data_IF_488595818753
#
_entry.id   IF_488595818753
#
_cell.length_a   1.000
_cell.length_b   1.000
_cell.length_c   1.000
_cell.angle_alpha   90.00
_cell.angle_beta   90.00
_cell.angle_gamma   90.00
#
_symmetry.space_group_name_H-M   'P 1'
#
loop_
_entity.id
_entity.type
_entity.pdbx_description
1 polymer ?
#
# COMPACT_ATOMS: atom_id res chain seq x y z
N UNK A 1 -8.39 -42.01 44.56
CA UNK A 1 -8.04 -40.50 44.45
C UNK A 1 -6.77 -40.92 43.32
N UNK A 2 -7.42 -40.61 41.94
CA UNK A 2 -6.22 -40.74 40.31
C UNK A 2 -6.42 -38.89 39.97
N UNK A 3 -5.53 -38.19 40.37
CA UNK A 3 -6.01 -36.99 39.64
C UNK A 3 -5.22 -37.16 38.22
N UNK A 4 -5.97 -37.12 37.28
CA UNK A 4 -5.63 -36.87 35.35
C UNK A 4 -5.62 -35.78 35.24
N UNK A 5 -4.79 -34.80 35.37
CA UNK A 5 -4.19 -33.48 35.19
C UNK A 5 -4.24 -33.55 33.53
N UNK A 6 -5.18 -32.63 32.74
CA UNK A 6 -5.25 -32.83 31.49
C UNK A 6 -4.64 -31.34 30.90
N UNK A 7 -3.12 -31.63 30.60
CA UNK A 7 -3.07 -30.68 29.77
C UNK A 7 -3.30 -29.97 28.80
N UNK A 8 -4.03 -29.56 28.40
CA UNK A 8 -4.26 -28.49 27.11
C UNK A 8 -3.52 -27.87 26.79
N UNK A 9 -2.59 -28.14 25.59
CA UNK A 9 -1.80 -27.67 24.91
C UNK A 9 -2.77 -27.12 23.70
N UNK A 10 -2.38 -25.43 23.75
CA UNK A 10 -2.91 -25.01 22.75
C UNK A 10 -1.89 -24.90 21.67
N UNK A 11 -1.69 -25.79 20.67
CA UNK A 11 -0.52 -25.79 19.64
C UNK A 11 -0.89 -24.02 18.85
N UNK A 12 -0.59 -23.11 19.00
CA UNK A 12 -0.47 -21.85 18.36
C UNK A 12 0.15 -22.46 17.02
N UNK A 13 -0.31 -23.00 15.91
CA UNK A 13 0.15 -22.67 14.58
C UNK A 13 0.51 -21.64 14.56
N UNK A 14 1.96 -21.58 14.41
CA UNK A 14 2.63 -20.32 13.54
C UNK A 14 2.50 -20.47 11.86
N UNK A 15 0.74 -20.36 11.43
CA UNK A 15 0.44 -20.11 10.63
C UNK A 15 1.04 -18.56 9.57
N UNK A 16 1.66 -18.93 8.93
CA UNK A 16 1.87 -17.35 8.27
C UNK A 16 0.92 -16.59 7.56
N UNK A 17 0.24 -16.07 8.32
CA UNK A 17 -0.68 -15.06 8.18
C UNK A 17 -0.55 -14.23 6.76
N UNK A 18 -1.06 -14.55 5.66
CA UNK A 18 -1.23 -13.59 5.44
C UNK A 18 -1.79 -12.14 5.57
N UNK A 19 -1.42 -10.98 5.24
CA UNK A 19 -2.10 -10.06 5.70
C UNK A 19 -3.70 -9.85 5.28
N UNK A 20 -4.47 -10.11 6.44
CA UNK A 20 -6.37 -10.35 5.97
C UNK A 20 -6.54 -8.98 5.90
N UNK A 21 -7.42 -8.47 5.25
CA UNK A 21 -8.30 -7.30 5.68
C UNK A 21 -9.83 -8.09 5.89
N UNK A 22 -10.45 -8.48 6.73
CA UNK A 22 -11.99 -8.68 6.66
C UNK A 22 -13.12 -8.10 5.68
N UNK A 23 -13.07 -6.84 6.11
CA UNK A 23 -14.15 -6.23 5.24
C UNK A 23 -13.98 -5.62 3.46
N UNK A 24 -12.39 -5.90 2.93
CA UNK A 24 -12.78 -6.36 1.56
C UNK A 24 -12.99 -7.36 0.85
N UNK A 25 -13.92 -7.00 0.25
CA UNK A 25 -14.71 -7.82 -0.39
C UNK A 25 -13.43 -8.69 -1.31
N UNK A 26 -12.82 -10.11 -1.63
CA UNK A 26 -11.87 -10.37 -2.72
C UNK A 26 -12.70 -11.66 -3.21
N UNK A 27 -12.99 -11.46 -4.22
CA UNK A 27 -13.68 -12.64 -5.32
C UNK A 27 -12.73 -13.98 -5.14
N UNK A 28 -13.48 -15.04 -5.43
CA UNK A 28 -13.50 -16.20 -5.14
C UNK A 28 -12.60 -17.15 -6.68
N UNK A 29 -13.04 -15.97 -7.90
CA UNK A 29 -12.58 -16.23 -8.65
C UNK A 29 -12.86 -14.80 -9.56
N UNK A 30 -12.20 -15.04 -10.91
CA UNK A 30 -12.85 -13.22 -11.94
C UNK A 30 -11.34 -12.58 -11.28
N UNK A 31 -10.10 -12.86 -10.64
CA UNK A 31 -9.18 -11.81 -10.42
C UNK A 31 -8.67 -11.50 -11.34
N UNK A 32 -8.38 -9.95 -11.77
CA UNK A 32 -7.88 -8.93 -12.90
C UNK A 32 -9.50 -8.85 -14.25
N UNK A 33 -10.26 -9.70 -14.23
CA UNK A 33 -11.04 -9.79 -15.25
C UNK A 33 -12.06 -8.45 -15.14
N UNK A 34 -12.56 -8.00 -14.18
CA UNK A 34 -12.89 -6.65 -13.65
C UNK A 34 -12.28 -5.49 -13.26
N UNK A 35 -10.93 -5.50 -13.36
CA UNK A 35 -10.58 -4.47 -13.39
C UNK A 35 -10.77 -3.49 -14.01
N UNK A 36 -11.50 -2.08 -13.67
CA UNK A 36 -11.39 -1.10 -14.64
C UNK A 36 -10.33 -0.06 -14.96
N UNK A 37 -9.61 0.25 -13.57
CA UNK A 37 -8.38 1.13 -13.32
C UNK A 37 -7.45 0.36 -14.02
N UNK A 38 -7.19 -0.51 -12.62
CA UNK A 38 -5.78 -1.40 -12.38
C UNK A 38 -5.86 -2.60 -13.42
N UNK A 39 -6.28 -2.39 -14.79
CA UNK A 39 -6.25 -3.52 -15.52
C UNK A 39 -4.33 -3.92 -16.15
N UNK A 40 -4.57 -5.25 -16.90
CA UNK A 40 -3.31 -5.61 -17.22
C UNK A 40 -2.39 -4.54 -17.79
N UNK A 41 -1.03 -4.69 -17.78
CA UNK A 41 -0.06 -3.79 -18.43
C UNK A 41 0.07 -2.50 -17.99
N UNK A 42 -1.12 -1.48 -17.87
CA UNK A 42 -1.10 -0.05 -17.15
C UNK A 42 0.12 -0.19 -15.92
N UNK A 43 0.27 1.02 -16.29
CA UNK A 43 1.77 1.36 -15.09
C UNK A 43 1.30 2.84 -14.32
N UNK A 44 1.36 3.18 -12.97
CA UNK A 44 0.52 4.08 -12.78
C UNK A 44 2.01 4.68 -12.11
N UNK A 45 3.05 5.80 -11.87
CA UNK A 45 3.95 6.49 -11.81
C UNK A 45 2.87 7.91 -10.36
N UNK A 46 3.88 7.49 -9.50
CA UNK A 46 3.57 8.42 -8.38
C UNK A 46 4.98 9.15 -8.04
N UNK A 47 4.71 10.91 -7.61
CA UNK A 47 5.90 11.51 -7.38
C UNK A 47 5.47 11.40 -5.68
N UNK A 48 6.30 11.84 -4.79
CA UNK A 48 6.12 11.50 -3.57
C UNK A 48 7.18 12.52 -2.94
N UNK A 49 6.77 13.26 -1.85
CA UNK A 49 7.26 14.17 -0.80
C UNK A 49 6.94 13.71 1.01
N UNK A 50 8.33 14.21 1.88
CA UNK A 50 8.92 13.25 2.61
C UNK A 50 8.38 14.44 3.73
N UNK A 51 7.72 14.67 4.63
CA UNK A 51 7.89 15.75 5.36
C UNK A 51 7.85 15.88 7.03
N UNK A 52 8.71 16.19 7.99
CA UNK A 52 8.71 16.42 9.12
C UNK A 52 9.01 17.50 9.93
N UNK A 53 7.89 17.98 10.75
CA UNK A 53 8.18 19.12 11.60
C UNK A 53 7.93 20.41 10.47
N UNK A 54 7.05 20.44 9.75
CA UNK A 54 7.12 21.22 8.06
C UNK A 54 8.72 21.45 7.24
N UNK A 55 9.54 20.44 7.74
CA UNK A 55 11.36 20.53 6.94
C UNK A 55 10.83 19.58 6.17
N UNK A 56 11.52 19.02 4.93
CA UNK A 56 11.38 18.33 3.59
C UNK A 56 12.46 17.59 3.77
N UNK A 57 12.22 16.06 3.39
CA UNK A 57 13.52 15.43 3.10
C UNK A 57 13.18 14.41 2.25
N UNK A 58 14.33 13.74 1.61
CA UNK A 58 14.69 12.84 0.40
C UNK A 58 15.45 11.92 1.11
N UNK A 59 15.08 10.84 0.34
CA UNK A 59 15.65 9.44 0.98
C UNK A 59 17.00 9.55 -0.08
N UNK A 60 18.36 9.67 1.29
CA UNK A 60 19.59 9.51 0.59
C UNK A 60 20.02 8.21 0.82
N UNK A 61 19.34 6.83 1.42
CA UNK A 61 19.53 5.51 1.01
C UNK A 61 18.55 5.04 1.46
N UNK A 62 18.62 3.53 0.42
CA UNK A 62 16.90 3.00 0.78
C UNK A 62 17.15 1.41 0.35
N UNK A 63 18.27 1.24 0.83
CA UNK A 63 18.90 -0.32 0.97
C UNK A 63 18.33 -1.04 2.04
N UNK A 64 17.07 -1.94 1.72
CA UNK A 64 17.06 -3.07 2.90
C UNK A 64 16.31 -2.21 3.89
N UNK A 65 17.41 -2.40 5.03
CA UNK A 65 16.70 -1.48 6.42
C UNK A 65 17.62 -0.68 6.86
N UNK A 66 18.49 -0.08 5.65
CA UNK A 66 19.64 0.69 5.70
C UNK A 66 18.77 2.21 5.54
N UNK A 67 18.10 2.87 5.96
CA UNK A 67 17.55 4.05 5.56
C UNK A 67 18.08 5.10 6.00
N UNK A 68 18.57 6.13 5.23
CA UNK A 68 19.23 7.34 5.81
C UNK A 68 17.73 8.58 4.92
N UNK A 69 17.51 9.84 5.62
CA UNK A 69 16.67 10.45 5.11
C UNK A 69 17.50 11.74 5.08
N UNK A 70 17.83 12.67 4.28
CA UNK A 70 18.26 14.11 4.69
C UNK A 70 17.34 15.11 3.97
N UNK A 71 17.73 16.17 4.01
CA UNK A 71 17.38 17.55 3.66
C UNK A 71 17.80 18.41 2.57
N UNK A 72 18.87 17.89 1.85
CA UNK A 72 19.79 17.81 1.06
C UNK A 72 19.24 17.55 -0.33
N UNK A 73 18.74 18.17 -1.45
CA UNK A 73 18.06 17.02 -2.60
C UNK A 73 18.98 17.13 -3.52
N UNK A 74 20.41 16.92 -3.22
CA UNK A 74 21.64 16.69 -4.11
C UNK A 74 21.92 15.46 -3.60
N UNK A 75 20.81 14.66 -2.78
CA UNK A 75 21.55 13.34 -2.04
C UNK A 75 19.86 12.40 -2.68
N UNK A 76 19.45 13.54 -3.48
CA UNK A 76 17.96 12.37 -3.60
C UNK A 76 18.49 11.16 -4.64
N UNK A 77 18.17 10.06 -4.55
CA UNK A 77 18.37 8.72 -4.91
C UNK A 77 17.10 7.95 -5.20
N UNK A 78 15.83 8.69 -4.80
CA UNK A 78 14.52 7.86 -5.34
C UNK A 78 13.74 9.04 -5.78
N UNK A 79 13.10 9.57 -7.13
CA UNK A 79 12.17 10.67 -7.59
C UNK A 79 10.68 9.96 -7.81
N UNK A 80 10.55 8.86 -8.07
CA UNK A 80 9.40 8.63 -8.37
C UNK A 80 8.92 7.18 -7.98
N UNK A 81 7.79 6.46 -7.19
CA UNK A 81 7.07 5.64 -7.34
C UNK A 81 6.26 4.54 -8.50
N UNK A 82 6.97 3.52 -9.21
CA UNK A 82 6.23 2.80 -9.87
C UNK A 82 5.35 1.96 -9.54
N UNK A 83 3.86 1.83 -9.51
CA UNK A 83 3.08 0.76 -9.82
C UNK A 83 2.62 -0.06 -11.16
N UNK A 84 3.25 -1.60 -11.21
CA UNK A 84 2.74 -1.52 -12.73
C UNK A 84 1.60 -3.07 -12.63
N UNK A 85 0.83 -3.06 -13.22
CA UNK A 85 -0.14 -4.28 -13.09
C UNK A 85 0.00 -5.22 -13.79
N UNK A 86 0.46 -6.43 -13.23
CA UNK A 86 1.27 -7.88 -14.14
C UNK A 86 0.37 -9.16 -14.17
N UNK A 87 0.34 -9.92 -15.29
CA UNK A 87 -0.53 -11.03 -15.52
C UNK A 87 0.21 -12.44 -15.08
N UNK A 88 0.47 -12.81 -13.80
CA UNK A 88 1.10 -13.60 -13.49
C UNK A 88 0.97 -15.25 -14.28
N UNK A 89 1.81 -15.78 -14.25
CA UNK A 89 1.52 -17.40 -15.17
C UNK A 89 0.74 -17.76 -13.90
N UNK A 90 0.38 -19.05 -14.52
CA UNK A 90 -0.58 -20.10 -13.66
C UNK A 90 0.29 -20.76 -12.51
N UNK A 91 -0.42 -20.07 -11.18
CA UNK A 91 -0.29 -20.46 -9.98
C UNK A 91 1.55 -19.85 -9.19
N UNK A 92 1.82 -18.66 -10.30
CA UNK A 92 3.05 -18.10 -9.79
C UNK A 92 2.33 -16.72 -9.04
N UNK A 93 1.54 -16.35 -8.90
CA UNK A 93 0.33 -15.08 -7.94
C UNK A 93 1.32 -15.45 -6.63
N UNK A 94 1.83 -14.21 -6.58
CA UNK A 94 2.09 -13.96 -4.58
C UNK A 94 1.10 -14.26 -4.00
N UNK A 95 -0.37 -13.45 -3.93
CA UNK A 95 -1.37 -13.83 -3.51
C UNK A 95 -2.24 -14.37 -4.75
N UNK A 96 -2.73 -15.53 -4.37
CA UNK A 96 -3.61 -16.43 -5.38
C UNK A 96 -4.87 -15.55 -6.01
N UNK A 97 -5.62 -14.67 -5.08
CA UNK A 97 -7.02 -13.90 -4.89
C UNK A 97 -6.56 -12.33 -5.44
N UNK A 98 -5.77 -12.39 -5.44
CA UNK A 98 -5.32 -10.48 -5.70
C UNK A 98 -4.99 -10.59 -7.14
N UNK A 99 -5.14 -9.31 -7.74
CA UNK A 99 -4.19 -8.97 -8.87
C UNK A 99 -2.82 -8.30 -8.44
N UNK A 100 -1.58 -8.76 -9.22
CA UNK A 100 -0.53 -9.20 -8.85
C UNK A 100 0.00 -7.84 -9.48
N UNK A 101 0.89 -6.82 -8.51
CA UNK A 101 1.30 -6.03 -8.87
C UNK A 101 2.81 -5.91 -8.29
N UNK A 102 4.08 -4.38 -9.32
CA UNK A 102 5.10 -4.57 -8.61
C UNK A 102 4.96 -3.03 -8.28
N UNK A 103 5.70 -2.95 -7.46
CA UNK A 103 6.13 -1.45 -7.01
C UNK A 103 7.83 -1.53 -7.21
N UNK A 104 8.30 -0.53 -8.28
CA UNK A 104 9.48 0.08 -8.31
C UNK A 104 10.22 1.20 -8.24
N UNK A 105 10.95 1.74 -7.35
CA UNK A 105 11.78 2.87 -7.16
C UNK A 105 12.83 3.74 -8.05
N UNK A 106 12.56 4.20 -8.73
CA UNK A 106 12.73 4.76 -9.99
C UNK A 106 13.92 6.02 -9.81
N UNK A 107 15.12 6.50 -10.15
CA UNK A 107 15.40 5.68 -11.47
C UNK A 107 16.15 4.83 -11.51
N UNK A 108 16.54 4.45 -10.79
CA UNK A 108 17.69 3.12 -10.26
C UNK A 108 17.22 1.92 -8.85
N UNK A 109 16.25 0.95 -9.90
CA UNK A 109 15.57 0.23 -8.75
C UNK A 109 16.73 -1.12 -8.41
N UNK A 110 16.97 -0.92 -6.82
CA UNK A 110 18.03 -2.04 -6.38
C UNK A 110 17.21 -3.35 -5.86
N UNK A 111 16.05 -3.34 -5.90
CA UNK A 111 15.05 -4.01 -5.89
C UNK A 111 13.24 -3.92 -6.21
N UNK A 112 12.59 -4.98 -6.56
CA UNK A 112 10.90 -4.87 -7.07
C UNK A 112 10.74 -5.29 -5.59
N UNK A 113 9.11 -5.10 -5.51
CA UNK A 113 8.69 -5.77 -4.42
C UNK A 113 7.29 -5.84 -4.98
N UNK A 114 6.90 -7.31 -5.17
CA UNK A 114 5.64 -7.75 -5.61
C UNK A 114 4.66 -8.19 -4.21
N UNK A 115 3.32 -7.41 -4.73
CA UNK A 115 2.51 -7.37 -4.05
C UNK A 115 1.12 -7.76 -4.80
N UNK A 116 -0.20 -6.97 -4.12
CA UNK A 116 -1.15 -6.98 -4.69
C UNK A 116 -2.38 -6.44 -4.39
N UNK A 117 -3.24 -5.92 -5.01
CA UNK A 117 -4.50 -5.09 -5.07
C UNK A 117 -5.79 -6.25 -5.38
N UNK A 118 -6.84 -5.71 -5.17
CA UNK A 118 -8.04 -5.92 -5.81
C UNK A 118 -8.95 -4.79 -5.86
N UNK A 119 -9.50 -4.92 -7.42
CA UNK A 119 -10.36 -4.15 -7.91
C UNK A 119 -11.69 -5.18 -8.01
N UNK A 120 -13.08 -4.41 -8.11
CA UNK A 120 -14.49 -4.96 -8.27
C UNK A 120 -15.44 -4.05 -8.17
N UNK A 121 -16.55 -4.41 -8.51
CA UNK A 121 -17.59 -3.87 -8.50
C UNK A 121 -17.78 -3.23 -6.92
N UNK A 122 -17.66 -3.83 -6.22
CA UNK A 122 -17.44 -3.41 -4.60
C UNK A 122 -16.64 -2.65 -3.94
N UNK A 123 -15.50 -2.84 -4.39
CA UNK A 123 -14.99 -1.69 -3.38
C UNK A 123 -12.93 -1.98 -4.79
N UNK A 124 -12.19 -0.67 -3.86
CA UNK A 124 -11.10 -1.02 -4.46
C UNK A 124 -10.03 -1.04 -3.07
N UNK A 125 -8.84 -1.66 -3.00
CA UNK A 125 -8.12 -1.59 -2.22
C UNK A 125 -6.64 -2.20 -2.71
N UNK A 126 -5.66 -1.57 -2.15
CA UNK A 126 -4.47 -1.68 -2.82
C UNK A 126 -3.05 -1.92 -1.90
N UNK A 127 -2.21 -2.47 -2.03
CA UNK A 127 -0.88 -2.59 -0.71
C UNK A 127 -0.44 -1.44 -1.51
N UNK A 128 -0.19 -0.49 -0.49
CA UNK A 128 0.85 0.21 0.23
C UNK A 128 2.40 0.15 -0.92
N UNK A 129 3.43 1.20 -1.20
CA UNK A 129 4.34 0.65 -1.44
C UNK A 129 5.19 0.05 -0.03
N UNK A 130 5.91 -0.64 -0.41
CA UNK A 130 6.16 -1.61 0.89
C UNK A 130 8.00 -2.15 0.79
N UNK A 131 8.70 -1.10 0.55
CA UNK A 131 10.19 -1.53 0.45
C UNK A 131 10.80 -0.65 0.76
N UNK A 132 12.20 -0.59 1.93
CA UNK A 132 12.97 0.76 2.05
C UNK A 132 12.15 1.54 3.44
N UNK A 133 12.23 2.87 3.02
CA UNK A 133 11.44 4.12 3.84
C UNK A 133 10.22 3.75 3.70
N UNK A 134 9.45 3.15 2.61
CA UNK A 134 8.02 2.80 2.49
C UNK A 134 7.11 1.82 2.87
N UNK A 135 8.47 1.10 3.28
CA UNK A 135 7.78 -0.15 4.93
C UNK A 135 7.33 0.03 6.14
N UNK A 136 7.59 1.73 6.50
CA UNK A 136 6.56 2.50 7.47
C UNK A 136 5.04 2.25 6.97
N UNK A 137 4.54 2.57 5.54
CA UNK A 137 3.34 2.74 5.32
C UNK A 137 2.51 1.67 6.08
N UNK A 138 3.31 -0.05 5.74
CA UNK A 138 2.76 -1.08 6.64
C UNK A 138 2.01 -0.84 7.69
N UNK A 139 2.51 0.40 8.51
CA UNK A 139 1.73 0.55 9.91
C UNK A 139 0.54 1.91 9.69
N UNK A 140 0.47 1.95 7.89
CA UNK A 140 -1.30 3.05 7.98
C UNK A 140 -2.01 1.97 7.65
N UNK A 141 -3.41 3.17 7.36
CA UNK A 141 -3.98 2.34 6.75
C UNK A 141 -3.96 2.48 5.41
N UNK A 142 -4.33 1.08 4.74
CA UNK A 142 -4.38 1.11 3.21
C UNK A 142 -5.18 1.76 2.36
N UNK A 143 -4.65 2.31 1.42
CA UNK A 143 -5.90 2.73 0.37
C UNK A 143 -6.90 1.62 -0.47
N UNK A 144 -7.85 2.71 0.46
CA UNK A 144 -9.05 1.40 0.41
C UNK A 144 -10.36 2.42 0.13
N UNK A 145 -11.35 1.61 -0.58
CA UNK A 145 -12.39 3.05 -0.90
C UNK A 145 -13.72 1.18 -1.38
N UNK A 146 -14.77 1.38 -0.19
CA UNK A 146 -16.31 0.81 -0.94
C UNK A 146 -16.74 1.33 -2.05
N UNK A 147 -17.26 0.76 -3.10
CA UNK A 147 -17.66 1.91 -4.38
C UNK A 147 -19.27 2.00 -3.74
N UNK A 148 -19.80 2.60 -4.77
CA UNK A 148 -21.30 3.04 -4.60
C UNK A 148 -22.17 3.28 -3.62
N UNK A 149 -20.84 4.24 -2.13
CA UNK A 149 -21.42 4.39 -0.83
C UNK A 149 -21.58 6.03 -0.79
N UNK A 150 -23.05 6.51 -0.10
CA UNK A 150 -22.67 7.60 -0.13
C UNK A 150 -21.52 8.50 1.09
N UNK A 151 -21.44 10.07 1.24
CA UNK A 151 -20.75 10.97 2.24
C UNK A 151 -21.03 10.16 3.67
N UNK A 152 -20.39 10.15 4.39
CA UNK A 152 -20.82 9.81 5.66
C UNK A 152 -20.82 8.35 5.75
N UNK A 153 -20.49 7.45 4.98
CA UNK A 153 -20.50 5.76 5.08
C UNK A 153 -19.12 5.57 5.78
N UNK A 154 -19.16 5.09 6.83
CA UNK A 154 -18.02 4.32 7.38
C UNK A 154 -18.06 2.54 7.81
N UNK A 155 -16.70 2.24 7.67
CA UNK A 155 -16.09 0.92 7.70
C UNK A 155 -15.01 0.95 8.60
N UNK A 156 -14.80 -0.30 9.35
CA UNK A 156 -13.73 -0.58 10.08
C UNK A 156 -12.72 -1.65 9.66
N UNK A 157 -12.15 -2.24 9.64
CA UNK A 157 -11.25 -2.98 9.39
C UNK A 157 -10.00 -3.52 10.46
N UNK A 158 -9.40 -4.47 10.46
CA UNK A 158 -7.71 -4.84 11.46
C UNK A 158 -6.65 -5.51 10.72
N UNK A 159 -5.66 -4.91 10.94
CA UNK A 159 -4.50 -6.12 10.58
C UNK A 159 -3.77 -6.15 11.55
N UNK A 160 -3.10 -7.82 11.49
CA UNK A 160 -2.17 -8.14 12.38
C UNK A 160 -0.85 -8.28 11.42
N UNK A 161 0.29 -7.20 11.38
CA UNK A 161 1.79 -7.18 10.84
C UNK A 161 2.69 -7.67 11.98
N UNK A 162 3.92 -8.33 11.36
CA UNK A 162 4.68 -8.83 11.98
C UNK A 162 6.00 -7.73 12.43
N UNK A 163 6.83 -7.80 12.84
CA UNK A 163 7.89 -7.23 13.18
C UNK A 163 9.06 -7.19 12.12
N UNK A 164 9.01 -8.06 10.96
CA UNK A 164 9.65 -7.52 9.56
C UNK A 164 9.53 -6.42 9.71
N UNK A 165 8.64 -5.54 9.64
CA UNK A 165 8.25 -3.70 9.37
C UNK A 165 8.28 -3.43 10.54
N UNK A 166 9.18 -3.34 12.21
CA UNK A 166 9.61 -2.65 12.83
C UNK A 166 10.89 -1.89 12.56
N UNK A 167 10.88 -0.63 12.83
CA UNK A 167 12.07 0.39 12.77
C UNK A 167 12.64 1.34 13.19
N UNK A 168 13.40 1.70 13.48
CA UNK A 168 13.61 3.05 14.39
C UNK A 168 13.57 4.47 14.41
N UNK A 169 12.88 4.73 12.73
CA UNK A 169 12.53 5.59 12.17
C UNK A 169 11.16 5.97 12.63
N UNK A 170 10.38 4.80 12.18
CA UNK A 170 8.69 5.12 12.08
C UNK A 170 8.11 4.08 13.81
N UNK A 171 8.85 3.43 13.89
CA UNK A 171 8.62 2.63 15.76
C UNK A 171 8.97 1.49 15.67
N UNK A 172 9.68 1.06 16.74
CA UNK A 172 9.80 -0.66 17.15
C UNK A 172 9.17 -1.24 17.97
N UNK A 173 8.83 -2.37 17.31
CA UNK A 173 7.89 -3.29 18.15
C UNK A 173 8.37 -4.85 18.10
N UNK A 174 8.45 -5.53 19.30
CA UNK A 174 8.75 -7.04 18.82
C UNK A 174 7.20 -7.97 18.83
N UNK A 175 7.30 -9.34 18.28
CA UNK A 175 6.68 -9.96 17.74
C UNK A 175 5.27 -9.33 16.46
N UNK A 176 4.19 -9.17 17.07
CA UNK A 176 3.00 -8.65 16.30
C UNK A 176 2.67 -7.22 16.92
N UNK A 177 1.80 -6.16 15.58
CA UNK A 177 1.31 -5.36 15.84
C UNK A 177 -0.14 -5.73 15.21
N UNK A 178 -1.25 -5.44 16.06
CA UNK A 178 -2.07 -5.44 15.45
C UNK A 178 -2.55 -3.79 15.47
N UNK A 179 -3.22 -3.10 14.04
CA UNK A 179 -3.67 -2.19 13.58
C UNK A 179 -5.19 -2.37 13.51
N UNK A 180 -5.67 -1.56 14.39
CA UNK A 180 -7.37 -1.05 14.14
C UNK A 180 -7.90 -0.39 13.33
N UNK A 181 -8.65 -0.13 12.18
CA UNK A 181 -8.68 0.88 11.12
C UNK A 181 -10.06 1.36 11.13
N UNK A 182 -10.48 2.51 11.14
CA UNK A 182 -11.55 3.35 10.81
C UNK A 182 -11.46 4.28 9.55
N UNK A 183 -12.49 3.79 8.48
CA UNK A 183 -12.31 4.80 7.57
C UNK A 183 -13.55 5.41 7.40
N UNK A 184 -13.89 6.42 6.33
CA UNK A 184 -14.77 7.38 6.04
C UNK A 184 -14.51 7.85 5.01
N UNK A 185 -15.70 7.78 4.10
CA UNK A 185 -16.22 9.02 3.09
C UNK A 185 -16.57 10.40 3.71
N UNK A 186 -15.37 10.89 3.18
CA UNK A 186 -16.25 12.37 3.83
C UNK A 186 -16.04 13.78 3.08
N UNK A 187 -16.05 13.20 1.75
CA UNK A 187 -16.36 14.11 0.48
C UNK A 187 -16.68 14.19 -0.38
N UNK A 188 -16.52 14.87 -1.51
CA UNK A 188 -16.09 14.86 -2.79
C UNK A 188 -14.97 16.12 -3.13
N UNK A 189 -13.93 16.39 -3.27
CA UNK A 189 -13.06 17.59 -4.06
C UNK A 189 -12.66 17.56 -5.35
N UNK A 190 -12.70 18.91 -5.89
CA UNK A 190 -12.11 19.01 -7.53
C UNK A 190 -11.03 19.05 -7.10
N UNK A 191 -10.08 17.66 -7.90
CA UNK A 191 -8.44 18.09 -7.96
C UNK A 191 -7.85 18.43 -8.79
N UNK A 192 -7.02 19.40 -8.89
CA UNK A 192 -5.63 20.01 -10.21
C UNK A 192 -4.72 18.68 -10.25
N UNK A 193 -4.98 18.14 -11.12
CA UNK A 193 -3.83 17.07 -11.65
C UNK A 193 -3.45 17.30 -12.65
N UNK A 194 -2.40 16.66 -13.33
CA UNK A 194 -1.72 16.19 -14.93
C UNK A 194 -2.83 15.52 -15.73
N UNK A 195 -3.93 15.32 -15.27
CA UNK A 195 -5.06 14.80 -16.34
C UNK A 195 -5.81 15.78 -15.88
N UNK A 196 -6.06 17.25 -15.42
CA UNK A 196 -6.90 18.38 -15.72
C UNK A 196 -7.39 18.54 -14.34
N UNK A 197 -8.77 19.20 -13.94
CA UNK A 197 -9.34 19.08 -12.84
C UNK A 197 -10.34 18.38 -13.36
N UNK A 198 -10.36 17.18 -12.05
CA UNK A 198 -10.64 16.14 -11.94
C UNK A 198 -11.60 15.98 -10.81
N UNK A 199 -12.67 15.40 -10.32
CA UNK A 199 -13.69 15.11 -8.91
C UNK A 199 -13.49 13.88 -8.50
N UNK A 200 -12.97 13.65 -7.29
CA UNK A 200 -12.36 12.77 -6.38
C UNK A 200 -13.27 12.47 -5.04
N UNK A 201 -13.18 11.35 -4.57
CA UNK A 201 -14.32 11.49 -3.50
C UNK A 201 -13.63 10.67 -2.76
N UNK A 202 -13.43 11.51 -1.40
CA UNK A 202 -12.05 12.04 -0.55
C UNK A 202 -12.54 10.59 0.69
N UNK A 203 -11.71 9.83 1.18
CA UNK A 203 -11.69 9.30 2.16
C UNK A 203 -10.75 9.62 3.29
N UNK A 204 -10.83 9.35 4.38
CA UNK A 204 -10.05 9.71 5.52
C UNK A 204 -9.99 8.31 6.23
N UNK A 205 -8.91 7.83 6.85
CA UNK A 205 -9.15 6.89 7.38
C UNK A 205 -7.92 6.99 8.92
N UNK A 206 -7.78 6.02 9.56
CA UNK A 206 -7.13 6.15 10.76
C UNK A 206 -6.45 4.75 11.31
N UNK A 207 -5.74 4.29 11.89
CA UNK A 207 -5.05 3.21 12.17
C UNK A 207 -4.74 3.57 13.63
N UNK A 208 -5.30 2.90 14.73
CA UNK A 208 -4.91 2.51 15.97
C UNK A 208 -4.02 1.29 16.28
N UNK A 209 -3.02 1.75 16.99
CA UNK A 209 -2.04 0.76 17.58
C UNK A 209 -2.06 1.10 18.88
N UNK A 210 -0.68 0.12 19.04
CA UNK A 210 0.17 0.37 20.39
C UNK A 210 1.30 1.45 20.18
N UNK A 211 1.95 1.38 18.97
CA UNK A 211 2.87 2.53 18.72
C UNK A 211 1.91 3.74 18.74
N UNK A 212 0.50 4.36 18.46
CA UNK A 212 -0.19 5.30 18.26
C UNK A 212 -0.41 5.63 17.27
N UNK A 213 -1.37 6.50 16.74
CA UNK A 213 -2.56 6.93 15.43
C UNK A 213 -1.55 7.05 14.65
N UNK A 214 -2.39 6.43 13.07
CA UNK A 214 -1.54 6.85 11.88
C UNK A 214 -2.93 7.79 11.08
N UNK A 215 -2.52 7.70 9.63
CA UNK A 215 -3.79 8.17 9.07
C UNK A 215 -3.37 8.28 7.90
N UNK A 216 -4.42 8.34 6.71
CA UNK A 216 -4.49 8.28 5.41
C UNK A 216 -5.42 9.10 5.05
N UNK A 217 -5.27 10.17 4.34
CA UNK A 217 -6.44 10.42 3.54
C UNK A 217 -6.16 10.53 2.16
N UNK A 218 -7.26 10.03 1.41
CA UNK A 218 -6.86 9.38 -0.36
C UNK A 218 -8.17 9.98 -0.83
N UNK A 219 -7.67 10.15 -2.67
CA UNK A 219 -8.36 11.12 -3.43
C UNK A 219 -8.70 9.89 -4.10
N UNK A 220 -9.84 9.28 -4.44
CA UNK A 220 -9.98 8.23 -5.28
C UNK A 220 -10.86 8.98 -6.77
N UNK A 221 -10.46 9.07 -7.44
CA UNK A 221 -11.22 9.11 -9.34
C UNK A 221 -11.68 7.95 -9.84
N UNK A 222 -13.24 7.53 -10.13
CA UNK A 222 -13.58 6.34 -10.98
C UNK A 222 -12.69 5.62 -12.38
N UNK A 223 -12.10 7.19 -12.53
CA UNK A 223 -10.88 6.72 -13.88
C UNK A 223 -9.76 6.34 -13.70
N UNK A 224 -9.02 6.81 -13.12
CA UNK A 224 -7.95 7.11 -12.51
C UNK A 224 -7.14 6.70 -11.73
N UNK A 225 -8.25 5.66 -10.31
CA UNK A 225 -7.94 5.50 -9.58
C UNK A 225 -8.05 6.74 -7.95
N UNK A 226 -6.81 5.91 -7.31
CA UNK A 226 -6.20 6.81 -6.32
C UNK A 226 -5.27 7.52 -6.70
N UNK A 227 -5.44 8.97 -6.55
CA UNK A 227 -5.01 10.04 -7.45
C UNK A 227 -4.00 11.28 -6.53
N UNK A 228 -4.42 11.14 -5.24
CA UNK A 228 -3.95 11.84 -4.01
C UNK A 228 -3.51 10.66 -2.88
N UNK A 229 -2.42 10.56 -2.41
CA UNK A 229 -2.76 9.68 -0.57
C UNK A 229 -1.73 10.33 0.45
N UNK A 230 -2.09 11.13 1.45
CA UNK A 230 -1.49 11.58 2.14
C UNK A 230 -1.43 10.99 3.27
N UNK A 231 -0.45 10.52 3.80
CA UNK A 231 -0.23 9.67 5.48
C UNK A 231 0.42 10.65 6.43
N UNK A 232 0.20 9.84 7.60
CA UNK A 232 0.78 10.60 8.64
C UNK A 232 0.96 9.23 9.33
N UNK A 233 2.23 9.19 9.49
CA UNK A 233 2.79 8.05 10.86
C UNK A 233 2.63 8.37 12.11
N UNK A 234 2.31 7.18 12.84
CA UNK A 234 2.37 7.50 14.38
C UNK A 234 2.83 8.33 15.20
N UNK A 235 4.66 8.58 14.66
CA UNK A 235 5.49 9.57 15.06
C UNK A 235 5.93 11.21 14.19
N UNK A 236 4.35 11.23 13.60
CA UNK A 236 3.64 12.82 13.06
C UNK A 236 4.67 13.01 11.01
N UNK A 237 6.06 11.86 11.03
CA UNK A 237 6.24 12.05 9.82
C UNK A 237 5.21 11.84 8.85
N UNK A 238 5.08 12.47 7.63
CA UNK A 238 3.90 12.96 6.52
C UNK A 238 4.84 12.58 5.33
N UNK A 239 3.68 11.49 4.66
CA UNK A 239 4.55 11.24 3.19
C UNK A 239 2.93 11.30 2.36
N UNK A 240 3.32 12.25 0.99
CA UNK A 240 2.18 12.57 0.04
C UNK A 240 3.12 11.57 -1.24
N UNK A 241 1.80 10.79 -1.34
CA UNK A 241 1.99 10.62 -3.01
C UNK A 241 1.19 10.58 -4.23
N UNK A 242 1.51 11.41 -5.27
CA UNK A 242 0.91 12.19 -6.15
C UNK A 242 0.96 11.35 -7.48
N UNK A 243 -0.58 11.10 -8.03
CA UNK A 243 -0.50 10.21 -9.48
C UNK A 243 0.28 11.66 -10.30
N UNK A 244 1.06 11.23 -10.91
CA UNK A 244 1.74 11.81 -12.01
C UNK A 244 1.37 11.64 -13.41
N UNK A 245 1.52 10.10 -13.56
CA UNK A 245 1.42 9.75 -15.08
C UNK A 245 0.99 8.66 -15.33
N UNK A 246 -0.32 8.12 -15.65
CA UNK A 246 -0.90 6.55 -16.50
C UNK A 246 -0.09 6.30 -17.58
N UNK A 247 0.41 4.85 -17.81
CA UNK A 247 0.73 4.38 -19.08
C UNK A 247 0.67 3.53 -19.40
N UNK A 248 0.41 2.85 -20.82
CA UNK A 248 -0.26 1.28 -21.22
C UNK A 248 0.87 0.92 -21.70
N UNK A 249 1.61 -0.43 -20.84
CA UNK A 249 2.77 -1.09 -21.58
C UNK A 249 2.24 -2.50 -21.51
N UNK A 250 3.36 -3.39 -22.21
CA UNK A 250 2.94 -4.45 -22.06
C UNK A 250 2.60 -5.02 -21.14
N UNK A 251 1.58 -6.22 -21.57
CA UNK A 251 1.18 -7.53 -20.22
C UNK A 251 2.72 -7.93 -20.04
N UNK A 252 3.21 -7.92 -18.75
CA UNK A 252 4.54 -8.46 -18.20
C UNK A 252 3.84 -9.78 -17.01
N UNK A 253 4.61 -10.81 -16.96
CA UNK A 253 4.44 -11.74 -16.44
C UNK A 253 5.24 -11.72 -15.08
N UNK A 254 6.44 -11.51 -15.02
CA UNK A 254 7.08 -11.82 -13.85
C UNK A 254 8.18 -10.51 -13.76
N UNK A 255 9.01 -10.50 -12.81
CA UNK A 255 10.45 -9.59 -12.69
C UNK A 255 11.26 -9.71 -13.62
N UNK A 256 11.67 -10.74 -14.07
CA UNK A 256 12.21 -10.86 -15.55
C UNK A 256 12.09 -10.10 -16.88
N UNK A 257 10.88 -10.52 -17.16
CA UNK A 257 9.83 -9.65 -18.06
C UNK A 257 10.16 -7.83 -17.81
N UNK A 258 10.25 -7.51 -16.84
CA UNK A 258 9.94 -6.44 -16.05
C UNK A 258 11.38 -5.95 -16.19
N UNK A 259 12.05 -6.17 -15.78
CA UNK A 259 13.64 -5.72 -15.97
C UNK A 259 14.30 -5.96 -17.24
N UNK A 260 14.00 -6.74 -18.08
CA UNK A 260 14.25 -6.85 -19.26
C UNK A 260 13.24 -5.72 -20.16
N UNK A 261 12.06 -5.68 -19.96
CA UNK A 261 11.56 -4.64 -20.91
C UNK A 261 11.97 -2.81 -20.32
N UNK A 262 12.59 -2.81 -19.43
CA UNK A 262 12.94 -1.88 -18.74
C UNK A 262 14.12 -1.15 -19.05
N UNK A 263 15.01 -1.88 -18.59
CA UNK A 263 16.42 -1.51 -18.69
C UNK A 263 17.53 -2.02 -19.47
N UNK A 264 17.11 -2.98 -20.21
CA UNK A 264 18.15 -3.64 -21.49
C UNK A 264 17.06 -3.07 -22.55
#
# INVERSE_FOLDING_TARGET
MKNIVTTLIILISSLSFGQQYDKVFIENSKVDKNNKVYSLGKEFSFKFDIRENNSKYFIKNNDGDSIELTNDIASLVINEIRLTVLKPKIFQRTNKKQTEIIYSYEPNPKSLSFTGLVENEKNIWIHPPREGFFKSLETCPFPYIVLNKPVGFKWVDSMIIGNQWSNKIWGEWEDSLLLEYAYEIIGTEKINSNFGEIDCVVIEAMANSRLGKSKLKSYFNEKYGFVELHYTLANGIEIDLILNKIVKGPILRDGKEFYNHRYK
#
